data_IF_502434722444
#
_entry.id   IF_502434722444
#
_cell.length_a   1.000
_cell.length_b   1.000
_cell.length_c   1.000
_cell.angle_alpha   90.00
_cell.angle_beta   90.00
_cell.angle_gamma   90.00
#
_symmetry.space_group_name_H-M   'P 1'
#
loop_
_entity.id
_entity.type
_entity.pdbx_description
1 polymer ?
#
# COMPACT_ATOMS: atom_id res chain seq x y z
N UNK A 1 37.30 7.43 2.82
CA UNK A 1 36.16 6.23 2.64
C UNK A 1 34.54 6.10 2.25
N UNK A 2 33.83 7.18 1.56
CA UNK A 2 33.15 7.97 0.83
C UNK A 2 32.11 6.35 0.42
N UNK A 3 33.18 5.26 -0.07
CA UNK A 3 32.43 4.00 -0.72
C UNK A 3 31.58 3.08 0.58
N UNK A 4 32.36 3.22 1.58
CA UNK A 4 32.12 2.46 2.63
C UNK A 4 30.71 2.57 3.68
N UNK A 5 30.76 4.59 3.77
CA UNK A 5 29.60 5.26 4.26
C UNK A 5 28.24 4.88 3.48
N UNK A 6 28.46 5.09 2.29
CA UNK A 6 27.59 4.77 1.13
C UNK A 6 26.93 3.39 1.26
N UNK A 7 27.52 2.44 1.44
CA UNK A 7 26.96 0.83 1.63
C UNK A 7 26.32 1.32 2.86
N UNK A 8 26.76 1.38 3.95
CA UNK A 8 26.21 1.23 5.31
C UNK A 8 25.05 2.14 5.45
N UNK A 9 25.09 3.48 5.21
CA UNK A 9 24.02 4.19 4.92
C UNK A 9 22.25 3.23 3.95
N UNK A 10 22.89 2.55 3.04
CA UNK A 10 22.15 2.04 1.72
C UNK A 10 21.04 1.08 2.63
N UNK A 11 22.47 0.20 2.97
CA UNK A 11 21.84 -1.35 3.96
C UNK A 11 21.03 -1.53 5.06
N UNK A 12 21.29 0.09 5.55
CA UNK A 12 20.45 1.04 6.76
C UNK A 12 19.03 1.12 6.29
N UNK A 13 19.24 1.92 5.39
CA UNK A 13 17.84 2.44 4.58
C UNK A 13 16.78 1.15 4.21
N UNK A 14 17.51 0.32 3.80
CA UNK A 14 16.72 -1.01 3.02
C UNK A 14 15.79 -1.72 3.85
N UNK A 15 16.83 -2.06 5.53
CA UNK A 15 15.47 -2.23 6.46
C UNK A 15 14.87 -1.58 7.31
N UNK A 16 15.21 -0.61 7.48
CA UNK A 16 14.33 0.49 7.74
C UNK A 16 13.00 0.57 7.08
N UNK A 17 12.90 0.70 5.07
CA UNK A 17 12.06 0.72 4.57
C UNK A 17 10.93 -0.14 4.79
N UNK A 18 11.74 -1.45 4.93
CA UNK A 18 10.67 -2.46 5.07
C UNK A 18 9.63 -2.67 6.38
N UNK A 19 10.76 -2.17 7.47
CA UNK A 19 10.19 -2.09 8.94
C UNK A 19 9.34 -0.82 9.02
N UNK A 20 9.63 0.30 8.19
CA UNK A 20 8.10 1.08 8.86
C UNK A 20 7.57 1.25 7.29
N UNK A 21 7.06 0.62 6.68
CA UNK A 21 6.72 0.47 5.56
C UNK A 21 5.41 1.51 5.07
N UNK A 22 4.66 1.60 5.84
CA UNK A 22 3.45 2.64 5.79
C UNK A 22 4.20 4.44 5.93
N UNK A 23 5.49 4.29 6.15
CA UNK A 23 6.10 5.54 5.72
C UNK A 23 6.74 6.31 4.89
N UNK A 24 6.81 7.42 3.89
CA UNK A 24 6.71 8.46 3.01
C UNK A 24 8.17 7.35 2.72
N UNK A 25 8.78 7.26 1.48
CA UNK A 25 10.32 6.63 1.52
C UNK A 25 11.62 8.04 2.07
N UNK A 26 10.97 9.04 1.36
CA UNK A 26 11.70 10.74 1.48
C UNK A 26 11.40 10.72 3.03
N UNK A 27 10.41 10.46 4.03
CA UNK A 27 10.45 10.41 5.44
C UNK A 27 11.89 9.70 5.93
N UNK A 28 12.05 8.19 5.92
CA UNK A 28 12.45 7.28 6.02
C UNK A 28 14.01 7.88 5.43
N UNK A 29 14.44 8.37 4.11
CA UNK A 29 15.83 8.40 3.93
C UNK A 29 16.13 9.87 4.75
N UNK A 30 15.22 10.84 5.27
CA UNK A 30 15.71 12.23 6.19
C UNK A 30 16.05 12.03 7.48
N UNK A 31 15.41 11.31 8.09
CA UNK A 31 15.84 10.89 9.14
C UNK A 31 17.02 10.12 9.79
N UNK A 32 17.20 8.83 8.54
CA UNK A 32 18.58 8.46 8.39
C UNK A 32 19.49 9.64 8.13
N UNK A 33 19.41 10.57 7.45
CA UNK A 33 20.58 10.99 6.98
C UNK A 33 20.85 12.28 8.09
N UNK A 34 19.89 12.94 8.78
CA UNK A 34 20.41 13.57 10.38
C UNK A 34 21.44 12.42 10.94
N UNK A 35 20.95 11.39 10.83
CA UNK A 35 21.89 10.97 12.15
C UNK A 35 23.53 10.29 11.46
N UNK A 36 23.45 10.31 9.86
CA UNK A 36 24.43 10.19 8.82
C UNK A 36 25.72 10.42 9.05
N UNK A 37 26.64 10.46 8.76
CA UNK A 37 27.71 11.51 7.92
C UNK A 37 27.52 12.20 6.32
N UNK A 38 26.52 12.41 6.49
CA UNK A 38 26.00 13.32 5.14
C UNK A 38 27.08 13.64 4.21
N UNK A 39 28.26 14.44 4.59
CA UNK A 39 29.58 15.29 4.11
C UNK A 39 29.85 14.16 3.32
N UNK A 40 29.97 13.01 3.23
CA UNK A 40 30.78 12.29 2.36
C UNK A 40 29.88 11.52 1.28
N UNK A 41 28.32 12.07 1.11
CA UNK A 41 27.53 11.78 0.16
C UNK A 41 27.00 12.51 -0.92
N UNK A 42 27.31 11.99 -2.23
CA UNK A 42 26.57 13.15 -3.17
C UNK A 42 25.20 12.42 -3.72
N UNK A 43 25.01 13.97 -4.20
CA UNK A 43 23.76 14.16 -4.59
C UNK A 43 23.18 13.00 -5.51
N UNK A 44 23.98 12.37 -6.51
CA UNK A 44 23.52 10.77 -7.27
C UNK A 44 23.76 9.56 -6.21
N UNK A 45 24.32 9.73 -4.89
CA UNK A 45 24.19 8.50 -4.20
C UNK A 45 22.88 8.58 -3.44
N UNK A 46 22.33 9.72 -3.45
CA UNK A 46 20.78 9.56 -2.35
C UNK A 46 19.82 9.45 -3.49
N UNK A 47 19.80 9.56 -4.97
CA UNK A 47 19.04 8.95 -5.88
C UNK A 47 18.93 7.29 -5.91
N UNK A 48 20.22 7.13 -5.97
CA UNK A 48 20.64 5.29 -6.07
C UNK A 48 19.75 4.89 -4.47
N UNK A 49 20.50 5.32 -3.41
CA UNK A 49 19.69 4.93 -1.99
C UNK A 49 17.91 5.22 -2.31
N UNK A 50 17.59 6.01 -2.93
CA UNK A 50 15.75 6.10 -3.24
C UNK A 50 15.90 4.85 -4.30
N UNK A 51 16.40 4.36 -4.94
CA UNK A 51 15.84 3.52 -6.25
C UNK A 51 15.75 2.11 -5.60
N UNK A 52 17.13 1.80 -4.76
CA UNK A 52 17.47 0.74 -3.85
C UNK A 52 16.05 0.60 -2.92
N UNK A 53 15.42 1.44 -1.99
CA UNK A 53 14.56 1.85 -1.17
C UNK A 53 13.32 1.27 -1.74
N UNK A 54 13.25 1.84 -3.30
CA UNK A 54 11.57 1.41 -3.88
C UNK A 54 11.75 -0.05 -4.24
N UNK A 55 13.22 -0.51 -4.81
CA UNK A 55 13.39 -1.78 -4.87
C UNK A 55 12.76 -2.73 -4.01
N UNK A 56 13.69 -2.61 -2.86
CA UNK A 56 13.27 -3.49 -1.57
C UNK A 56 11.62 -3.40 -1.14
N UNK A 57 11.09 -2.20 -1.07
CA UNK A 57 9.50 -2.62 -0.75
C UNK A 57 8.97 -2.98 -2.00
N UNK A 58 9.12 -3.08 -3.20
CA UNK A 58 8.48 -3.20 -4.33
C UNK A 58 9.09 -4.86 -4.19
N UNK A 59 9.86 -5.92 -3.54
CA UNK A 59 9.80 -6.91 -3.25
C UNK A 59 8.85 -7.67 -2.13
N UNK A 60 8.19 -6.35 -1.38
CA UNK A 60 7.30 -7.61 -0.11
C UNK A 60 5.81 -6.91 -0.85
N UNK A 61 5.64 -6.29 -2.16
CA UNK A 61 4.18 -6.18 -2.32
C UNK A 61 3.88 -6.19 -3.89
N UNK A 62 3.14 -7.12 -4.03
CA UNK A 62 2.41 -7.26 -5.29
C UNK A 62 2.63 -6.02 -6.19
N UNK A 63 2.67 -5.98 -7.20
CA UNK A 63 2.54 -5.10 -8.59
C UNK A 63 0.77 -5.03 -8.51
N UNK A 64 1.15 -3.69 -8.80
CA UNK A 64 -0.46 -3.17 -8.15
C UNK A 64 -1.16 -3.72 -9.66
N UNK A 65 -2.73 -4.30 -9.43
CA UNK A 65 -3.23 -5.17 -10.50
C UNK A 65 -3.71 -4.24 -11.75
N UNK A 66 -3.01 -4.92 -13.13
CA UNK A 66 -3.02 -4.04 -14.08
C UNK A 66 -4.61 -3.74 -15.06
N UNK A 67 -5.30 -4.90 -14.73
CA UNK A 67 -6.31 -5.15 -15.56
C UNK A 67 -7.80 -5.10 -14.35
N UNK A 68 -8.44 -4.97 -14.40
CA UNK A 68 -9.99 -4.86 -13.91
C UNK A 68 -10.22 -6.88 -12.99
N UNK A 69 -10.10 -7.61 -14.04
CA UNK A 69 -10.05 -8.97 -13.53
C UNK A 69 -8.76 -9.20 -12.51
N UNK A 70 -7.35 -8.68 -12.67
CA UNK A 70 -6.52 -8.34 -11.83
C UNK A 70 -6.95 -7.96 -10.46
N UNK A 71 -7.58 -6.95 -10.84
CA UNK A 71 -7.92 -6.43 -9.43
C UNK A 71 -9.07 -7.42 -8.30
N UNK A 72 -9.96 -7.90 -9.16
CA UNK A 72 -11.07 -8.91 -8.93
C UNK A 72 -10.37 -9.99 -8.32
N UNK A 73 -9.57 -11.24 -9.33
CA UNK A 73 -8.78 -11.80 -8.20
C UNK A 73 -8.09 -11.61 -6.90
N UNK A 74 -7.53 -10.53 -7.25
CA UNK A 74 -6.75 -9.95 -6.32
C UNK A 74 -8.04 -9.48 -4.51
N UNK A 75 -8.22 -8.90 -5.07
CA UNK A 75 -9.40 -8.54 -3.99
C UNK A 75 -10.08 -9.96 -3.14
N UNK A 76 -10.68 -10.77 -4.06
CA UNK A 76 -11.03 -12.19 -3.27
C UNK A 76 -10.01 -12.78 -2.84
N UNK A 77 -8.75 -12.68 -3.12
CA UNK A 77 -7.65 -13.18 -2.06
C UNK A 77 -7.51 -12.88 -0.87
N UNK A 78 -7.89 -11.32 -0.50
CA UNK A 78 -7.40 -10.73 0.93
C UNK A 78 -8.48 -10.95 1.77
N UNK A 79 -8.10 -10.43 2.93
CA UNK A 79 -8.99 -11.02 4.10
C UNK A 79 -9.53 -9.63 4.41
N UNK A 80 -10.99 -9.38 3.91
CA UNK A 80 -11.60 -8.04 4.08
C UNK A 80 -12.87 -8.21 4.76
N UNK A 81 -11.98 -8.30 6.11
CA UNK A 81 -12.80 -7.68 7.60
C UNK A 81 -12.72 -6.80 7.79
N UNK A 82 -14.11 -6.06 8.32
CA UNK A 82 -13.69 -4.82 8.99
C UNK A 82 -13.04 -4.97 10.89
N UNK A 83 -12.92 -3.62 10.99
CA UNK A 83 -12.43 -3.32 12.25
C UNK A 83 -13.57 -3.96 13.34
N UNK A 84 -14.73 -4.51 13.27
CA UNK A 84 -15.53 -4.82 13.79
C UNK A 84 -15.93 -7.00 13.48
N UNK A 85 -14.82 -7.40 12.98
CA UNK A 85 -14.28 -8.61 12.54
C UNK A 85 -15.11 -8.70 11.06
N UNK A 86 -16.48 -8.53 10.80
CA UNK A 86 -17.59 -8.26 10.02
C UNK A 86 -16.76 -8.51 8.72
N UNK A 87 -17.40 -9.47 7.68
CA UNK A 87 -16.93 -9.76 5.98
C UNK A 87 -17.48 -8.87 5.19
N UNK A 88 -16.70 -7.66 4.82
CA UNK A 88 -17.01 -6.96 4.07
C UNK A 88 -17.37 -6.66 2.56
N UNK A 89 -16.59 -7.83 1.94
CA UNK A 89 -16.25 -8.18 0.50
C UNK A 89 -17.91 -8.52 0.56
N UNK A 90 -19.16 -8.47 -0.18
CA UNK A 90 -20.37 -9.50 -0.35
C UNK A 90 -20.55 -9.61 -0.79
N UNK A 91 -20.29 -9.39 -2.73
CA UNK A 91 -19.59 -10.32 -4.01
C UNK A 91 -18.44 -9.85 -4.75
N UNK A 92 -18.18 -10.46 -5.63
CA UNK A 92 -17.32 -10.87 -6.76
C UNK A 92 -18.17 -11.22 -8.04
N UNK A 93 -19.15 -10.49 -8.94
CA UNK A 93 -18.89 -10.57 -10.38
C UNK A 93 -17.87 -10.84 -11.40
N UNK A 94 -17.19 -11.94 -11.33
CA UNK A 94 -16.31 -11.93 -12.76
C UNK A 94 -16.82 -11.23 -14.07
N UNK A 95 -17.51 -11.96 -14.30
CA UNK A 95 -18.32 -11.79 -15.63
C UNK A 95 -18.46 -10.13 -15.93
N UNK A 96 -19.06 -9.46 -15.44
CA UNK A 96 -19.44 -7.75 -15.15
C UNK A 96 -18.11 -7.48 -14.63
N UNK A 97 -17.35 -8.05 -13.78
CA UNK A 97 -16.22 -7.47 -13.19
C UNK A 97 -16.49 -6.08 -12.17
N UNK A 98 -17.74 -6.27 -11.45
CA UNK A 98 -18.28 -5.53 -10.31
C UNK A 98 -17.86 -6.34 -8.95
N UNK A 99 -17.54 -5.11 -7.97
CA UNK A 99 -17.43 -5.59 -6.55
C UNK A 99 -18.41 -5.00 -5.99
N UNK A 100 -18.86 -5.71 -4.81
CA UNK A 100 -19.55 -5.05 -4.03
C UNK A 100 -19.06 -5.30 -2.30
N UNK A 101 -19.44 -4.22 -1.71
CA UNK A 101 -18.86 -4.24 -0.06
C UNK A 101 -19.63 -3.30 0.20
N UNK A 102 -20.29 -4.16 1.05
CA UNK A 102 -21.22 -4.51 2.33
C UNK A 102 -20.90 -5.04 3.28
N UNK A 103 -21.28 -5.37 4.74
CA UNK A 103 -21.22 -6.13 6.11
C UNK A 103 -22.79 -6.69 6.15
N UNK A 104 -23.06 -7.59 6.18
CA UNK A 104 -24.27 -8.27 6.94
C UNK A 104 -25.13 -7.17 7.56
N UNK A 105 -24.47 -6.34 8.76
CA UNK A 105 -25.32 -5.21 9.44
C UNK A 105 -25.50 -4.17 8.48
N UNK A 106 -24.99 -3.57 7.55
CA UNK A 106 -25.18 -2.88 5.98
C UNK A 106 -26.77 -3.57 5.86
N UNK A 107 -26.58 -4.51 4.88
CA UNK A 107 -27.59 -5.16 4.77
C UNK A 107 -28.92 -5.50 5.31
N UNK A 108 -28.79 -5.33 6.94
CA UNK A 108 -29.86 -5.71 8.07
C UNK A 108 -30.64 -4.83 8.08
N UNK A 109 -30.01 -3.37 8.23
CA UNK A 109 -30.30 -1.93 7.82
C UNK A 109 -31.19 -1.77 7.15
N UNK A 110 -30.64 -2.23 6.11
CA UNK A 110 -31.24 -1.89 4.63
C UNK A 110 -32.56 -2.64 4.39
N UNK A 111 -32.72 -3.83 4.85
CA UNK A 111 -34.20 -5.05 4.75
C UNK A 111 -34.96 -4.21 5.83
N UNK A 112 -34.19 -3.78 6.93
CA UNK A 112 -35.31 -2.50 7.60
C UNK A 112 -35.69 -1.01 7.69
N UNK A 113 -35.38 -0.58 6.69
CA UNK A 113 -35.46 0.64 6.00
C UNK A 113 -36.53 0.62 4.94
N UNK A 114 -37.52 1.78 5.26
CA UNK A 114 -38.57 1.77 4.51
C UNK A 114 -38.01 2.79 3.42
N UNK A 115 -37.15 3.44 3.65
CA UNK A 115 -36.86 4.26 2.73
C UNK A 115 -35.15 4.92 2.51
N UNK A 116 -34.65 4.84 1.36
CA UNK A 116 -33.49 4.38 0.53
C UNK A 116 -32.63 5.67 -0.18
N UNK A 117 -31.86 6.41 0.41
CA UNK A 117 -31.61 7.69 -0.49
C UNK A 117 -29.95 6.98 -1.38
N UNK A 118 -30.29 6.96 -2.48
CA UNK A 118 -29.16 6.57 -3.26
C UNK A 118 -28.49 7.73 -3.58
N UNK A 119 -27.52 8.44 -3.78
CA UNK A 119 -26.50 8.73 -4.43
C UNK A 119 -25.72 8.44 -5.79
N UNK A 120 -25.85 8.94 -6.95
CA UNK A 120 -25.12 8.44 -7.93
C UNK A 120 -24.90 9.37 -9.09
N UNK A 121 -23.38 9.17 -9.48
CA UNK A 121 -23.65 9.88 -10.76
C UNK A 121 -23.85 9.10 -11.93
N UNK A 122 -25.06 9.27 -12.46
CA UNK A 122 -25.56 8.54 -13.68
C UNK A 122 -25.06 9.66 -14.56
N UNK A 123 -24.52 9.27 -15.88
CA UNK A 123 -24.55 9.85 -17.15
C UNK A 123 -25.24 9.44 -18.21
#
# INVERSE_FOLDING_TARGET
DSSLNRQRVSNSLKRKAIDDICSRPSKIVQRELQSADVTTLQLSDIENIKQNIRRERRKKFHNLPVSRQEATAAVETLETRTNHGELLLAFADRDREILGFATPSNFNVLASTKEVYVDGTFQ
#
